data_IF_460908771134
#
_entry.id   IF_460908771134
#
_cell.length_a   1.000
_cell.length_b   1.000
_cell.length_c   1.000
_cell.angle_alpha   90.00
_cell.angle_beta   90.00
_cell.angle_gamma   90.00
#
_symmetry.space_group_name_H-M   'P 1'
#
loop_
_entity.id
_entity.type
_entity.pdbx_description
1 polymer ?
#
# COMPACT_ATOMS: atom_id res chain seq x y z
N UNK A 1 -11.87 8.19 8.44
CA UNK A 1 -12.98 6.94 8.80
C UNK A 1 -13.74 6.89 7.26
N UNK A 2 -13.71 7.93 6.05
CA UNK A 2 -13.73 7.46 4.38
C UNK A 2 -13.02 7.38 3.49
N UNK A 3 -11.88 7.42 3.30
CA UNK A 3 -10.96 7.12 2.55
C UNK A 3 -10.60 5.87 2.50
N UNK A 4 -10.47 5.04 3.46
CA UNK A 4 -10.34 3.64 3.26
C UNK A 4 -11.55 2.89 3.14
N UNK A 5 -12.84 3.50 3.39
CA UNK A 5 -14.17 2.92 3.19
C UNK A 5 -14.31 2.96 1.27
N UNK A 6 -14.13 4.16 0.67
CA UNK A 6 -14.37 4.82 -0.52
C UNK A 6 -13.49 4.87 -1.18
N UNK A 7 -12.43 4.91 -0.95
CA UNK A 7 -11.17 5.82 -1.60
C UNK A 7 -10.95 7.11 -1.44
N UNK A 8 -9.69 7.64 -1.56
CA UNK A 8 -9.71 9.75 -2.46
C UNK A 8 -10.05 10.17 -3.15
N UNK A 9 -10.32 9.27 -4.20
CA UNK A 9 -10.92 10.61 -5.07
C UNK A 9 -12.36 10.03 -4.87
N UNK A 10 -13.17 9.40 -4.39
CA UNK A 10 -14.78 9.25 -4.28
C UNK A 10 -15.10 10.05 -2.56
N UNK A 11 -13.77 9.94 -2.01
CA UNK A 11 -14.13 11.00 -0.44
C UNK A 11 -14.31 12.02 -1.25
N UNK A 12 -13.45 12.60 -1.85
CA UNK A 12 -13.61 14.32 -2.79
C UNK A 12 -14.67 14.08 -3.21
N UNK A 13 -15.28 13.75 -4.22
CA UNK A 13 -16.50 14.02 -4.80
C UNK A 13 -17.82 13.79 -3.65
N UNK A 14 -17.71 12.78 -2.90
CA UNK A 14 -18.74 13.19 -1.78
C UNK A 14 -19.07 14.24 -1.10
N UNK A 15 -17.86 14.75 -0.60
CA UNK A 15 -17.64 15.91 0.02
C UNK A 15 -17.70 17.63 -0.98
N UNK A 16 -17.10 17.60 -2.35
CA UNK A 16 -17.61 18.34 -3.55
C UNK A 16 -19.19 18.12 -3.69
N UNK A 17 -19.91 17.15 -3.63
CA UNK A 17 -21.43 17.18 -3.74
C UNK A 17 -21.54 17.48 -2.56
N UNK A 18 -21.26 17.18 -1.46
CA UNK A 18 -22.53 17.60 -0.23
C UNK A 18 -21.84 19.29 0.29
N UNK A 19 -21.36 19.97 -0.26
CA UNK A 19 -20.79 21.92 -0.27
C UNK A 19 -21.68 22.10 -1.25
N UNK A 20 -21.65 21.56 -2.09
CA UNK A 20 -22.86 21.88 -3.82
C UNK A 20 -23.64 21.85 -3.17
N UNK A 21 -24.35 21.10 -2.25
CA UNK A 21 -25.91 20.75 -1.97
C UNK A 21 -26.09 22.14 -0.88
N UNK A 22 -25.20 22.34 0.10
CA UNK A 22 -25.68 23.72 0.73
C UNK A 22 -25.30 24.95 0.19
N UNK A 23 -24.34 24.78 -0.79
CA UNK A 23 -24.73 25.96 -1.59
C UNK A 23 -26.10 26.56 -2.45
N UNK A 24 -26.54 24.97 -2.80
CA UNK A 24 -27.53 25.36 -3.45
C UNK A 24 -28.81 25.78 -2.37
N UNK A 25 -28.85 25.19 -1.51
CA UNK A 25 -29.84 25.63 -0.47
C UNK A 25 -29.72 26.59 0.09
N UNK A 26 -28.08 27.37 0.27
CA UNK A 26 -28.14 28.82 0.24
C UNK A 26 -28.74 29.88 -0.56
N UNK A 27 -28.49 29.58 -1.70
CA UNK A 27 -28.95 30.10 -3.30
C UNK A 27 -30.54 30.20 -3.07
N UNK A 28 -31.31 29.14 -2.93
CA UNK A 28 -32.35 28.87 -2.65
C UNK A 28 -33.63 30.06 -1.76
N UNK A 29 -32.85 29.91 -0.88
CA UNK A 29 -32.77 30.67 0.63
C UNK A 29 -32.66 31.91 0.32
N UNK A 30 -31.50 32.44 0.17
CA UNK A 30 -31.22 34.21 0.25
C UNK A 30 -30.88 34.79 -1.39
N UNK A 31 -31.03 34.17 -2.56
CA UNK A 31 -30.75 34.21 -4.15
C UNK A 31 -32.05 34.61 -4.27
N UNK A 32 -32.21 34.76 -5.89
CA UNK A 32 -33.10 35.15 -6.76
C UNK A 32 -33.55 33.50 -7.20
N UNK A 33 -34.80 32.95 -7.26
CA UNK A 33 -34.77 31.72 -8.14
C UNK A 33 -33.86 31.92 -9.77
N UNK A 34 -33.90 32.51 -10.12
CA UNK A 34 -33.22 32.72 -11.52
C UNK A 34 -31.36 32.38 -11.32
N UNK A 35 -30.78 32.62 -10.13
CA UNK A 35 -29.71 32.43 -9.68
C UNK A 35 -29.64 31.12 -9.62
N UNK A 36 -30.27 30.31 -8.65
CA UNK A 36 -30.07 28.80 -8.38
C UNK A 36 -30.74 28.29 -9.83
N UNK A 37 -31.32 28.37 -10.69
CA UNK A 37 -31.43 27.63 -11.91
C UNK A 37 -30.17 27.63 -12.70
N UNK A 38 -29.42 28.99 -12.48
CA UNK A 38 -28.22 28.84 -13.37
C UNK A 38 -26.89 27.69 -12.85
N UNK A 39 -27.30 27.55 -11.70
CA UNK A 39 -26.25 26.67 -11.21
C UNK A 39 -26.60 25.16 -10.86
N UNK A 40 -27.84 25.11 -10.82
CA UNK A 40 -28.97 23.50 -10.89
C UNK A 40 -28.56 22.29 -12.14
N UNK A 41 -27.48 22.67 -12.28
CA UNK A 41 -26.55 21.46 -13.50
C UNK A 41 -25.30 20.76 -13.01
N UNK A 42 -24.92 21.69 -12.21
CA UNK A 42 -23.36 21.46 -11.34
C UNK A 42 -23.84 19.99 -10.82
N UNK A 43 -24.80 19.62 -9.59
CA UNK A 43 -24.76 18.48 -9.12
C UNK A 43 -24.56 17.45 -10.18
N UNK A 44 -25.59 17.31 -11.34
CA UNK A 44 -25.40 16.38 -12.60
C UNK A 44 -23.66 16.20 -13.14
N UNK A 45 -23.04 17.59 -13.00
CA UNK A 45 -22.12 17.28 -14.17
C UNK A 45 -20.97 16.35 -13.10
N UNK A 46 -20.83 16.90 -11.99
CA UNK A 46 -20.19 16.03 -10.47
C UNK A 46 -20.33 14.19 -10.52
N UNK A 47 -22.00 13.71 -10.82
CA UNK A 47 -22.99 12.25 -10.90
C UNK A 47 -21.90 12.02 -12.34
N UNK A 48 -21.78 13.08 -13.24
CA UNK A 48 -20.98 12.63 -14.56
C UNK A 48 -19.97 12.31 -14.67
N UNK A 49 -19.08 13.05 -13.65
CA UNK A 49 -17.67 12.83 -13.67
C UNK A 49 -17.46 11.59 -12.92
N UNK A 50 -17.91 11.65 -11.47
CA UNK A 50 -18.21 10.51 -10.84
C UNK A 50 -18.27 8.93 -11.52
N UNK A 51 -19.27 9.04 -12.27
CA UNK A 51 -19.59 7.99 -13.30
C UNK A 51 -18.29 7.46 -14.24
N UNK A 52 -17.96 8.72 -14.99
CA UNK A 52 -16.69 8.54 -16.10
C UNK A 52 -15.50 8.56 -15.82
N UNK A 53 -15.19 8.35 -14.20
CA UNK A 53 -13.99 7.91 -13.44
C UNK A 53 -13.89 6.70 -12.57
N UNK A 54 -15.43 6.25 -12.65
CA UNK A 54 -15.59 4.91 -11.39
C UNK A 54 -14.34 4.35 -11.92
N UNK A 55 -13.81 3.90 -12.80
CA UNK A 55 -13.15 2.30 -12.92
C UNK A 55 -11.79 2.65 -13.62
N UNK A 56 -11.46 4.33 -13.69
CA UNK A 56 -10.34 4.75 -13.97
C UNK A 56 -8.94 4.82 -12.72
N UNK A 57 -7.83 4.17 -13.07
CA UNK A 57 -6.68 3.97 -11.85
C UNK A 57 -6.67 5.08 -11.59
N UNK A 58 -6.14 5.66 -9.88
CA UNK A 58 -5.53 7.09 -9.76
C UNK A 58 -4.48 7.64 -10.44
N UNK A 59 -3.57 6.50 -10.73
CA UNK A 59 -2.30 6.85 -11.47
C UNK A 59 -2.05 5.97 -12.86
N UNK A 60 -1.59 6.89 -13.85
CA UNK A 60 -1.40 5.93 -15.38
C UNK A 60 0.48 5.37 -15.25
N UNK A 61 0.08 3.99 -14.92
CA UNK A 61 1.11 3.35 -15.44
C UNK A 61 1.20 2.55 -16.06
N UNK A 62 1.71 1.77 -17.02
CA UNK A 62 1.45 0.70 -18.05
C UNK A 62 1.56 -0.32 -17.65
N UNK A 63 2.68 -0.23 -16.52
CA UNK A 63 3.44 -1.42 -15.54
C UNK A 63 2.56 -2.30 -14.64
N UNK A 64 1.52 -1.13 -14.20
CA UNK A 64 0.65 -1.18 -13.14
C UNK A 64 -0.01 -2.87 -13.44
N UNK A 65 -0.30 -3.83 -12.68
CA UNK A 65 -0.84 -4.85 -12.44
C UNK A 65 -2.28 -4.77 -11.22
N UNK A 66 -2.10 -3.74 -10.56
CA UNK A 66 -3.01 -3.64 -9.33
C UNK A 66 -2.51 -2.63 -8.53
N UNK A 67 -3.69 -1.76 -7.92
CA UNK A 67 -3.76 -0.91 -6.97
C UNK A 67 -5.01 -0.85 -6.16
N UNK A 68 -4.35 -0.06 -5.20
CA UNK A 68 -5.24 0.04 -3.68
C UNK A 68 -5.27 0.87 -2.70
N UNK A 69 -6.58 1.49 -2.03
CA UNK A 69 -5.96 2.19 -1.20
C UNK A 69 -6.50 1.58 0.24
N UNK A 70 -5.45 1.90 1.46
CA UNK A 70 -5.82 1.48 2.62
C UNK A 70 -6.13 2.65 3.75
N UNK A 71 -5.97 2.40 4.92
CA UNK A 71 -6.28 3.85 5.91
C UNK A 71 -4.54 4.42 6.20
N UNK A 72 -3.48 3.45 5.39
CA UNK A 72 -2.12 4.06 5.76
C UNK A 72 -1.93 4.28 4.25
N UNK A 73 -1.93 3.86 3.53
CA UNK A 73 -1.08 3.87 2.02
C UNK A 73 -1.76 3.87 0.74
N UNK A 74 -1.81 4.57 0.16
CA UNK A 74 -1.87 4.14 -1.61
C UNK A 74 -1.17 3.14 -2.23
N UNK A 75 -1.41 2.03 -2.34
CA UNK A 75 -0.46 0.81 -2.97
C UNK A 75 -0.60 0.62 -4.42
N UNK A 76 0.09 0.48 -4.83
CA UNK A 76 0.42 0.09 -6.54
C UNK A 76 1.58 -1.02 -6.63
N UNK A 77 1.26 -2.07 -7.25
CA UNK A 77 1.99 -3.38 -7.76
C UNK A 77 2.21 -2.81 -9.02
N UNK A 78 3.44 -3.04 -9.21
CA UNK A 78 4.20 -3.13 -10.61
C UNK A 78 4.93 -4.36 -11.10
N UNK A 79 4.57 -4.72 -12.56
CA UNK A 79 5.41 -5.76 -12.80
C UNK A 79 6.41 -4.81 -14.26
N UNK A 80 7.64 -5.23 -14.06
CA UNK A 80 8.68 -4.36 -14.48
C UNK A 80 10.28 -5.69 -15.06
N UNK A 81 9.87 -6.21 -16.13
CA UNK A 81 10.82 -7.02 -16.75
C UNK A 81 10.85 -8.59 -16.05
N UNK A 82 9.57 -8.62 -14.99
CA UNK A 82 9.63 -10.27 -14.76
C UNK A 82 9.87 -9.76 -13.07
N UNK A 83 9.82 -8.80 -12.70
CA UNK A 83 10.07 -8.37 -11.23
C UNK A 83 8.87 -7.56 -10.63
N UNK A 84 8.21 -8.29 -10.18
CA UNK A 84 6.69 -7.37 -8.83
C UNK A 84 7.42 -6.44 -8.12
N UNK A 85 7.12 -5.34 -8.40
CA UNK A 85 7.25 -4.16 -7.59
C UNK A 85 6.31 -3.47 -6.83
N UNK A 86 6.66 -3.42 -5.63
CA UNK A 86 5.58 -2.41 -3.98
C UNK A 86 6.04 -1.44 -4.52
N UNK A 87 5.25 -0.21 -4.51
CA UNK A 87 4.94 1.45 -4.54
C UNK A 87 4.14 1.57 -3.37
N UNK A 88 4.46 2.79 -2.20
CA UNK A 88 3.59 3.17 -1.31
C UNK A 88 3.76 4.41 -2.07
N UNK A 89 2.62 5.19 -1.96
CA UNK A 89 2.26 6.23 -1.57
C UNK A 89 2.68 7.44 -3.11
N UNK A 90 2.83 8.35 -2.92
CA UNK A 90 3.31 9.61 -3.82
C UNK A 90 4.96 9.02 -4.71
N UNK A 91 5.75 7.99 -3.70
CA UNK A 91 6.97 7.48 -3.34
C UNK A 91 7.45 6.95 -4.83
N UNK A 92 8.88 7.49 -5.24
CA UNK A 92 9.35 6.39 -6.18
C UNK A 92 10.20 5.60 -5.81
N UNK A 93 10.37 4.99 -4.50
CA UNK A 93 10.86 4.05 -4.07
C UNK A 93 10.12 3.09 -3.88
N UNK A 94 11.06 2.03 -4.06
CA UNK A 94 10.35 0.39 -4.03
C UNK A 94 10.27 -0.29 -2.31
N UNK A 95 9.21 -0.54 -2.12
CA UNK A 95 9.00 -0.72 -0.57
C UNK A 95 9.10 -2.36 -0.33
N UNK A 96 9.03 -3.06 -1.88
CA UNK A 96 9.46 -4.19 -1.59
C UNK A 96 9.64 -4.61 -3.29
N UNK A 97 10.24 -6.14 -3.52
CA UNK A 97 10.58 -6.57 -4.57
C UNK A 97 10.45 -8.25 -4.86
N UNK A 98 9.94 -8.74 -5.76
CA UNK A 98 10.14 -9.99 -5.77
C UNK A 98 10.23 -10.53 -7.31
N UNK A 99 10.77 -11.88 -7.11
CA UNK A 99 11.07 -12.40 -8.72
C UNK A 99 11.20 -13.95 -8.26
N UNK A 100 10.32 -15.19 -9.19
CA UNK A 100 10.30 -16.43 -8.76
C UNK A 100 11.90 -17.12 -8.84
N UNK A 101 12.56 -16.66 -9.49
CA UNK A 101 13.93 -17.28 -9.99
C UNK A 101 15.19 -16.67 -9.49
N UNK A 102 15.31 -15.50 -8.81
CA UNK A 102 16.23 -14.63 -8.21
C UNK A 102 15.73 -13.85 -6.82
N UNK A 103 16.90 -13.97 -5.63
CA UNK A 103 16.81 -13.45 -4.89
C UNK A 103 17.98 -12.47 -4.81
N UNK A 104 19.01 -12.03 -5.68
CA UNK A 104 19.24 -10.93 -5.72
C UNK A 104 18.95 -9.83 -5.96
N UNK A 105 18.86 -8.41 -5.47
CA UNK A 105 18.32 -7.96 -6.18
C UNK A 105 18.83 -5.94 -6.12
N UNK A 106 19.98 -6.08 -5.80
CA UNK A 106 20.49 -5.17 -5.63
C UNK A 106 20.11 -3.93 -5.12
N UNK A 107 19.83 -3.75 -4.16
CA UNK A 107 18.96 -2.83 -2.98
C UNK A 107 19.24 -3.82 -1.54
N UNK A 108 18.41 -2.34 -0.79
CA UNK A 108 18.54 -2.69 0.66
C UNK A 108 18.50 -3.57 1.33
N UNK A 109 17.24 -4.66 0.98
CA UNK A 109 17.14 -5.78 1.31
C UNK A 109 18.18 -6.82 1.34
N UNK A 110 19.19 -6.67 0.49
CA UNK A 110 20.60 -7.41 -0.16
C UNK A 110 21.61 -7.49 1.45
N UNK A 111 21.34 -5.92 1.73
CA UNK A 111 22.17 -5.20 2.77
C UNK A 111 22.13 -6.06 4.32
N UNK A 112 20.66 -6.15 4.56
CA UNK A 112 20.51 -6.76 5.43
C UNK A 112 20.25 -8.27 5.81
N UNK A 113 20.96 -9.19 5.26
CA UNK A 113 21.45 -10.22 4.75
C UNK A 113 22.93 -10.24 5.54
N UNK A 114 23.76 -9.03 5.73
CA UNK A 114 25.15 -9.02 6.44
C UNK A 114 24.91 -8.65 7.77
N UNK A 115 23.67 -8.34 8.50
CA UNK A 115 23.54 -7.99 9.53
C UNK A 115 24.22 -8.83 10.23
N UNK A 116 24.12 -10.13 10.61
CA UNK A 116 24.87 -10.93 11.46
C UNK A 116 26.15 -10.68 12.17
N UNK A 117 26.99 -10.16 10.58
CA UNK A 117 28.04 -10.33 10.47
C UNK A 117 28.64 -9.04 11.60
N UNK A 118 28.09 -8.16 11.97
CA UNK A 118 28.75 -6.77 12.56
C UNK A 118 29.31 -7.31 14.10
N UNK A 119 28.43 -8.34 14.31
CA UNK A 119 28.80 -8.75 15.86
C UNK A 119 30.15 -9.89 16.05
N UNK A 120 30.85 -9.45 16.24
CA UNK A 120 32.28 -10.14 17.04
C UNK A 120 32.06 -11.48 17.62
N UNK A 121 32.92 -12.15 16.82
CA UNK A 121 32.19 -13.87 17.39
C UNK A 121 30.83 -14.36 17.00
N UNK A 122 30.04 -13.97 16.33
CA UNK A 122 28.93 -14.54 15.98
C UNK A 122 29.27 -15.27 14.72
N UNK A 123 28.22 -16.18 14.40
CA UNK A 123 28.44 -17.05 13.32
C UNK A 123 26.79 -16.86 12.64
N UNK A 124 26.55 -16.68 11.26
CA UNK A 124 25.26 -17.28 10.54
C UNK A 124 24.35 -18.07 11.34
N UNK A 125 25.26 -19.22 11.62
CA UNK A 125 24.47 -20.62 12.31
C UNK A 125 23.81 -20.31 13.85
N UNK A 126 24.47 -19.23 14.19
CA UNK A 126 24.31 -18.51 15.59
C UNK A 126 23.03 -18.28 15.39
N UNK A 127 22.49 -17.60 14.51
CA UNK A 127 20.81 -17.20 14.53
C UNK A 127 19.73 -18.18 14.80
N UNK A 128 19.04 -17.73 15.36
CA UNK A 128 18.04 -18.89 16.21
C UNK A 128 16.26 -18.13 15.63
N UNK A 129 16.68 -17.04 15.57
CA UNK A 129 15.22 -16.01 15.32
C UNK A 129 15.50 -14.89 14.22
N UNK A 130 14.61 -13.97 13.34
CA UNK A 130 14.71 -12.82 13.59
C UNK A 130 13.39 -11.87 13.58
N UNK A 131 13.39 -11.21 13.84
CA UNK A 131 12.12 -9.80 13.47
C UNK A 131 12.83 -9.12 12.41
N UNK A 132 11.50 -8.47 11.58
CA UNK A 132 11.34 -7.41 10.43
C UNK A 132 10.55 -6.63 10.90
N UNK A 133 10.69 -5.54 11.77
CA UNK A 133 9.83 -4.56 11.87
C UNK A 133 9.58 -3.37 10.49
N UNK A 134 8.53 -3.42 10.04
CA UNK A 134 8.00 -3.00 8.44
C UNK A 134 8.08 -4.36 7.41
N UNK A 135 7.54 -5.30 7.45
CA UNK A 135 7.70 -6.61 6.66
C UNK A 135 7.51 -6.04 5.61
N UNK A 136 6.75 -4.92 5.09
CA UNK A 136 6.28 -4.75 3.99
C UNK A 136 5.67 -5.91 2.80
N UNK A 137 6.31 -6.32 1.81
CA UNK A 137 5.68 -7.55 1.00
C UNK A 137 6.57 -8.95 0.90
N UNK A 138 6.94 -8.70 2.60
CA UNK A 138 7.90 -9.63 2.44
C UNK A 138 9.67 -10.08 1.87
N UNK A 139 9.84 -9.26 1.49
CA UNK A 139 11.23 -9.53 0.58
C UNK A 139 12.28 -9.80 1.70
N UNK A 140 12.61 -8.91 2.24
CA UNK A 140 13.36 -9.49 3.52
C UNK A 140 13.47 -10.98 3.83
N UNK A 141 12.29 -11.10 4.53
CA UNK A 141 11.86 -12.62 4.59
C UNK A 141 12.34 -13.69 4.34
N UNK A 142 12.31 -13.81 2.71
CA UNK A 142 11.78 -14.25 1.79
C UNK A 142 13.83 -14.39 1.52
N UNK A 143 14.48 -13.90 1.79
CA UNK A 143 15.77 -13.12 1.87
C UNK A 143 16.47 -14.59 2.62
N UNK A 144 15.99 -13.63 3.94
CA UNK A 144 16.24 -14.32 5.32
C UNK A 144 16.28 -15.81 5.47
N UNK A 145 14.85 -16.41 4.66
CA UNK A 145 14.59 -17.84 4.99
C UNK A 145 15.51 -18.58 3.58
N UNK A 146 15.65 -18.45 2.25
CA UNK A 146 16.97 -18.91 1.80
C UNK A 146 18.56 -18.70 2.13
N UNK A 147 18.72 -18.01 2.89
CA UNK A 147 20.44 -17.58 3.47
C UNK A 147 20.44 -18.47 4.39
N UNK A 148 19.77 -18.05 5.73
CA UNK A 148 19.36 -19.07 6.81
C UNK A 148 18.48 -19.66 7.01
N UNK A 149 17.91 -20.40 6.00
CA UNK A 149 16.89 -21.62 6.27
C UNK A 149 15.79 -21.26 6.77
N UNK A 150 14.85 -22.20 7.31
CA UNK A 150 13.62 -21.80 8.23
C UNK A 150 13.91 -21.66 9.61
N UNK A 151 14.31 -20.77 9.72
CA UNK A 151 14.90 -20.30 11.23
C UNK A 151 13.63 -19.46 10.97
N UNK A 152 12.49 -19.08 12.77
CA UNK A 152 11.45 -18.57 13.21
C UNK A 152 11.74 -17.28 12.67
N UNK A 153 10.83 -16.31 11.61
CA UNK A 153 10.92 -14.53 11.53
C UNK A 153 9.52 -14.68 11.87
N UNK A 154 9.33 -13.68 12.71
CA UNK A 154 8.03 -12.48 13.23
C UNK A 154 8.47 -11.50 12.06
N UNK A 155 7.67 -11.22 11.65
CA UNK A 155 7.06 -9.94 10.57
C UNK A 155 6.29 -9.18 10.79
N UNK A 156 6.70 -7.97 11.29
CA UNK A 156 5.66 -6.60 11.58
C UNK A 156 5.55 -6.03 10.45
N UNK A 157 3.79 -5.90 10.63
CA UNK A 157 3.43 -4.38 9.64
C UNK A 157 2.19 -3.90 9.93
N UNK A 158 2.04 -2.75 9.80
CA UNK A 158 1.37 -2.16 9.92
C UNK A 158 -0.37 -2.16 9.43
N UNK A 159 -0.13 -2.08 8.00
CA UNK A 159 -1.31 -1.87 7.01
C UNK A 159 -1.41 -3.50 6.63
N UNK A 160 -2.60 -3.95 7.00
CA UNK A 160 -3.19 -5.50 6.53
C UNK A 160 -3.25 -4.93 5.32
N UNK A 161 -3.29 -4.17 4.57
CA UNK A 161 -3.66 -4.71 3.02
C UNK A 161 -2.53 -4.80 2.10
N UNK A 162 -0.96 -4.67 2.43
CA UNK A 162 0.63 -4.54 2.19
C UNK A 162 0.15 -6.11 2.64
N UNK A 163 -0.17 -6.82 3.58
CA UNK A 163 0.25 -8.15 3.87
C UNK A 163 -0.43 -8.79 2.82
N UNK A 164 -1.99 -8.41 2.70
CA UNK A 164 -2.79 -9.06 1.60
C UNK A 164 -1.91 -9.31 -0.12
N UNK A 165 -1.46 -8.20 -0.11
CA UNK A 165 -1.06 -8.15 -1.57
C UNK A 165 0.42 -8.41 -1.57
N UNK A 166 1.11 -8.48 -0.27
CA UNK A 166 2.15 -9.74 -0.15
C UNK A 166 1.99 -11.29 -0.68
N UNK A 167 1.10 -11.38 0.08
CA UNK A 167 0.51 -12.80 0.40
C UNK A 167 0.23 -12.92 -1.58
N UNK A 168 -0.68 -12.22 -1.97
CA UNK A 168 -1.72 -12.45 -3.49
C UNK A 168 0.11 -12.55 -4.76
N UNK A 169 1.15 -11.66 -4.37
CA UNK A 169 1.86 -10.92 -5.24
C UNK A 169 3.11 -11.11 -5.13
N UNK A 170 3.55 -11.27 -4.24
CA UNK A 170 5.34 -11.34 -3.93
C UNK A 170 6.00 -12.52 -3.13
N UNK A 171 5.07 -13.76 -3.43
CA UNK A 171 5.09 -14.73 -2.56
C UNK A 171 5.26 -15.11 -1.30
N UNK A 172 4.57 -13.88 -0.33
CA UNK A 172 4.83 -14.17 0.98
C UNK A 172 4.26 -15.11 1.90
N UNK A 173 4.43 -16.57 1.66
CA UNK A 173 3.45 -17.26 1.66
C UNK A 173 4.46 -18.62 2.88
N UNK A 174 5.62 -17.89 3.09
CA UNK A 174 7.32 -18.76 3.52
C UNK A 174 6.34 -19.60 5.18
N UNK A 175 6.14 -20.83 5.12
CA UNK A 175 5.93 -21.66 6.69
C UNK A 175 6.93 -20.85 7.64
N UNK A 176 8.35 -20.67 8.00
CA UNK A 176 8.81 -20.44 8.92
C UNK A 176 8.98 -18.49 9.37
N UNK A 177 7.62 -17.60 8.58
CA UNK A 177 7.10 -16.31 8.78
C UNK A 177 5.68 -16.63 9.54
N UNK A 178 6.57 -15.72 10.69
CA UNK A 178 4.65 -15.43 11.39
C UNK A 178 4.68 -13.59 11.03
N UNK A 179 3.33 -13.53 10.87
CA UNK A 179 2.65 -12.29 10.17
C UNK A 179 2.50 -11.42 11.25
N UNK A 180 2.67 -10.26 12.07
CA UNK A 180 1.92 -9.76 13.06
C UNK A 180 1.40 -8.37 12.49
N UNK A 181 0.10 -8.34 12.47
CA UNK A 181 -0.62 -6.91 11.55
C UNK A 181 -0.70 -6.22 12.98
N UNK A 182 0.21 -5.02 12.91
CA UNK A 182 0.43 -3.71 14.22
C UNK A 182 1.34 -3.28 13.77
N UNK A 183 1.43 -2.02 15.20
CA UNK A 183 2.51 -1.20 15.13
C UNK A 183 3.91 -2.07 16.14
N UNK A 184 5.15 -2.65 15.59
CA UNK A 184 6.00 -3.22 16.10
C UNK A 184 6.59 -2.68 16.81
N UNK A 185 6.68 -1.88 17.22
CA UNK A 185 7.15 -1.06 18.57
C UNK A 185 6.67 -1.56 19.83
N UNK A 186 5.01 -1.46 20.01
CA UNK A 186 4.06 -2.13 20.83
C UNK A 186 4.08 -3.57 20.97
N UNK A 187 4.55 -4.26 19.89
CA UNK A 187 4.29 -5.57 19.68
C UNK A 187 5.92 -6.63 19.50
N UNK A 188 6.77 -6.13 20.12
CA UNK A 188 8.57 -6.75 19.97
C UNK A 188 8.42 -6.64 21.44
N UNK A 189 7.92 -6.76 22.35
CA UNK A 189 7.75 -7.81 23.27
C UNK A 189 7.96 -9.39 23.45
#
# INVERSE_FOLDING_TARGET
VTIPAIGTKNTFLLFSMILLLVALVGLARFASQRDMLKHIWMPFVLVALALLTANQSLKTNAAQVYETESAYNYIEVLNQNGFTILRLNEGQGVHSIYHPDTLQYNGPWDQFLVSPYFYANRKPSDIKRVAIVGLAAGTTARQMTAVYGNIPIDGYELDPKIVEVGQKYFGMNMPNLNIIIGDGRLNLE
#
